data_IF_869265839015
#
_entry.id   IF_869265839015
#
_cell.length_a   1.000
_cell.length_b   1.000
_cell.length_c   1.000
_cell.angle_alpha   90.00
_cell.angle_beta   90.00
_cell.angle_gamma   90.00
#
_symmetry.space_group_name_H-M   'P 1'
#
loop_
_entity.id
_entity.type
_entity.pdbx_description
1 polymer ?
#
# COMPACT_ATOMS: atom_id res chain seq x y z
N UNK A 1 30.91 6.15 -14.45
CA UNK A 1 29.63 6.66 -13.84
C UNK A 1 27.96 6.21 -14.38
N UNK A 2 27.75 5.25 -14.11
CA UNK A 2 26.28 4.70 -14.48
C UNK A 2 25.12 5.62 -13.72
N UNK A 3 24.76 6.54 -14.59
CA UNK A 3 23.36 7.12 -14.13
C UNK A 3 22.53 6.64 -14.35
N UNK A 4 22.34 5.77 -12.83
CA UNK A 4 21.41 5.11 -13.01
C UNK A 4 20.09 5.70 -12.98
N UNK A 5 19.11 5.13 -14.09
CA UNK A 5 17.73 5.76 -14.09
C UNK A 5 16.77 5.99 -13.10
N UNK A 6 15.90 6.86 -12.95
CA UNK A 6 14.56 6.74 -12.25
C UNK A 6 13.75 5.69 -12.30
N UNK A 7 13.64 5.20 -10.95
CA UNK A 7 13.01 3.84 -10.94
C UNK A 7 11.25 4.55 -11.01
N UNK A 8 10.86 3.33 -11.72
CA UNK A 8 9.15 3.65 -11.46
C UNK A 8 8.63 2.76 -10.66
N UNK A 9 7.82 3.03 -9.69
CA UNK A 9 6.86 1.62 -9.10
C UNK A 9 5.73 2.31 -8.84
N UNK A 10 4.84 1.70 -8.64
CA UNK A 10 3.32 1.81 -8.47
C UNK A 10 2.93 0.77 -7.20
N UNK A 11 2.40 1.78 -6.59
CA UNK A 11 1.48 0.89 -5.37
C UNK A 11 0.08 1.27 -5.10
N UNK A 12 -0.20 -0.26 -5.20
CA UNK A 12 -1.96 -0.51 -4.94
C UNK A 12 -1.77 -0.83 -3.79
N UNK A 13 -3.39 -0.55 -3.49
CA UNK A 13 -3.65 -0.93 -2.02
C UNK A 13 -4.97 -1.72 -1.92
N UNK A 14 -5.51 -1.80 -1.01
CA UNK A 14 -6.76 -2.22 -0.20
C UNK A 14 -7.38 -2.62 -1.29
N UNK A 15 -7.43 -4.06 -1.94
CA UNK A 15 -7.73 -4.53 -3.24
C UNK A 15 -9.22 -5.30 -3.01
N UNK A 16 -8.95 -5.88 -1.96
CA UNK A 16 -10.42 -6.79 -1.08
C UNK A 16 -10.66 -7.43 -1.67
N UNK A 17 -10.28 -8.21 -2.36
CA UNK A 17 -10.35 -9.71 -3.30
C UNK A 17 -11.34 -10.57 -2.42
N UNK A 18 -12.34 -11.23 -2.94
CA UNK A 18 -13.18 -12.10 -2.67
C UNK A 18 -12.80 -13.48 -3.27
N UNK A 19 -12.74 -15.06 -2.72
CA UNK A 19 -12.62 -16.18 -3.51
C UNK A 19 -13.66 -15.96 -4.43
N UNK A 20 -14.85 -15.36 -4.54
CA UNK A 20 -15.26 -15.21 -5.93
C UNK A 20 -15.74 -14.17 -6.28
N UNK A 21 -15.26 -13.86 -7.81
CA UNK A 21 -15.05 -13.19 -8.50
C UNK A 21 -16.09 -11.67 -8.59
N UNK A 22 -17.79 -12.37 -8.32
CA UNK A 22 -18.45 -11.16 -8.77
C UNK A 22 -18.91 -10.95 -7.34
N UNK A 23 -18.11 -11.41 -6.45
CA UNK A 23 -18.36 -10.89 -5.20
C UNK A 23 -18.01 -9.42 -5.10
N UNK A 24 -19.08 -8.22 -4.15
CA UNK A 24 -18.78 -6.93 -4.54
C UNK A 24 -18.68 -6.58 -2.26
N UNK A 25 -18.04 -5.10 -2.92
CA UNK A 25 -17.78 -4.79 -1.34
C UNK A 25 -18.88 -3.31 -1.66
N UNK A 26 -19.34 -3.11 -0.74
CA UNK A 26 -20.42 -1.54 -1.20
C UNK A 26 -21.24 -1.53 -2.28
N UNK A 27 -21.32 -2.58 -3.17
CA UNK A 27 -22.04 -2.56 -4.13
C UNK A 27 -20.75 -3.10 -5.93
N UNK A 28 -19.65 -2.58 -5.60
CA UNK A 28 -18.37 -2.45 -6.32
C UNK A 28 -17.91 -4.27 -6.80
N UNK A 29 -17.79 -4.87 -7.62
CA UNK A 29 -16.88 -6.13 -7.51
C UNK A 29 -15.85 -5.87 -7.83
N UNK A 30 -14.94 -6.80 -6.70
CA UNK A 30 -13.27 -5.75 -5.87
C UNK A 30 -12.63 -6.24 -7.43
N UNK A 31 -12.77 -7.86 -8.02
CA UNK A 31 -11.96 -8.45 -8.89
C UNK A 31 -11.90 -7.24 -10.62
N UNK A 32 -13.21 -6.83 -10.33
CA UNK A 32 -13.53 -6.04 -11.73
C UNK A 32 -13.13 -4.80 -11.79
N UNK A 33 -12.93 -4.58 -10.70
CA UNK A 33 -12.00 -2.82 -10.43
C UNK A 33 -10.94 -3.10 -10.41
N UNK A 34 -10.38 -4.15 -9.55
CA UNK A 34 -8.91 -4.36 -9.99
C UNK A 34 -8.16 -4.61 -11.36
N UNK A 35 -9.12 -5.36 -11.90
CA UNK A 35 -8.96 -5.59 -13.54
C UNK A 35 -9.06 -4.25 -14.46
N UNK A 36 -9.45 -3.63 -13.91
CA UNK A 36 -9.73 -2.48 -14.48
C UNK A 36 -8.09 -1.09 -14.24
N UNK A 37 -8.05 -1.72 -13.01
CA UNK A 37 -6.65 -0.57 -12.47
C UNK A 37 -5.43 -1.40 -12.93
N UNK A 38 -5.32 -2.56 -13.27
CA UNK A 38 -4.30 -3.72 -13.78
C UNK A 38 -4.09 -3.08 -15.26
N UNK A 39 -5.22 -3.10 -15.99
CA UNK A 39 -5.69 -2.41 -17.35
C UNK A 39 -5.10 -1.33 -17.49
N UNK A 40 -4.93 -0.24 -16.86
CA UNK A 40 -4.52 1.18 -16.57
C UNK A 40 -2.86 1.21 -16.48
N UNK A 41 -2.26 0.47 -15.45
CA UNK A 41 -1.31 0.10 -15.46
C UNK A 41 -0.67 -0.61 -16.32
N UNK A 42 -1.05 -1.45 -17.03
CA UNK A 42 -0.25 -1.81 -18.61
C UNK A 42 0.26 -0.33 -19.56
N UNK A 43 -0.78 0.43 -19.56
CA UNK A 43 -1.05 1.57 -20.99
C UNK A 43 0.52 2.36 -20.25
N UNK A 44 0.76 2.16 -19.16
CA UNK A 44 1.81 3.15 -18.14
C UNK A 44 2.94 3.20 -19.65
N UNK A 45 3.58 4.03 -19.76
CA UNK A 45 5.00 4.62 -20.75
C UNK A 45 5.49 5.57 -19.66
N UNK A 46 6.82 5.01 -19.39
CA UNK A 46 7.64 3.77 -19.73
C UNK A 46 6.23 3.45 -18.36
N UNK A 47 6.76 1.72 -18.53
CA UNK A 47 6.19 0.75 -18.00
C UNK A 47 7.25 0.87 -16.15
N UNK A 48 6.48 0.57 -15.28
CA UNK A 48 6.73 0.70 -13.95
C UNK A 48 8.15 -1.13 -14.00
N UNK A 49 8.62 -0.31 -12.96
CA UNK A 49 10.23 -1.35 -12.64
C UNK A 49 9.53 -2.55 -11.42
N UNK A 50 8.33 -1.37 -10.62
CA UNK A 50 7.74 -2.13 -9.40
C UNK A 50 6.51 -1.88 -9.13
N UNK A 51 5.98 -3.15 -8.74
CA UNK A 51 4.94 -3.05 -7.40
C UNK A 51 5.07 -3.23 -6.29
N UNK A 52 4.37 -2.48 -5.78
CA UNK A 52 4.57 -2.62 -3.87
C UNK A 52 3.06 -2.36 -3.57
N UNK A 53 2.13 -3.80 -3.41
CA UNK A 53 0.88 -4.23 -2.47
C UNK A 53 1.14 -3.72 -1.32
N UNK A 54 0.27 -2.53 -0.42
CA UNK A 54 -0.01 -2.53 0.82
C UNK A 54 -0.98 -2.59 1.87
N UNK A 55 -0.93 -3.70 1.65
CA UNK A 55 -2.11 -4.44 2.58
C UNK A 55 -3.57 -5.01 1.87
N UNK A 56 -4.59 -5.23 2.39
CA UNK A 56 -6.15 -5.45 2.94
C UNK A 56 -6.17 -5.77 1.00
N UNK A 57 -5.43 -6.88 0.75
CA UNK A 57 -5.42 -7.86 -0.46
C UNK A 57 -6.58 -8.24 -0.74
N UNK A 58 -7.08 -9.09 0.56
CA UNK A 58 -7.97 -9.83 0.92
C UNK A 58 -9.43 -9.59 1.61
N UNK A 59 -10.52 -9.33 1.40
CA UNK A 59 -11.81 -9.24 1.70
C UNK A 59 -12.25 -10.26 3.11
N UNK A 60 -12.00 -11.90 2.77
CA UNK A 60 -12.86 -13.21 2.69
C UNK A 60 -11.26 -13.74 3.87
N UNK A 61 -10.02 -13.66 3.81
CA UNK A 61 -8.45 -13.93 4.18
C UNK A 61 -8.89 -15.43 3.86
N UNK A 62 -9.75 -15.63 2.20
CA UNK A 62 -9.26 -17.40 1.66
C UNK A 62 -7.91 -17.59 0.84
N UNK A 63 -7.53 -18.55 1.00
CA UNK A 63 -6.69 -19.25 0.14
C UNK A 63 -6.90 -18.79 -1.48
N UNK A 64 -8.61 -18.68 -1.79
CA UNK A 64 -9.10 -18.57 -3.26
C UNK A 64 -8.88 -17.25 -3.32
N UNK A 65 -8.79 -16.12 -2.64
CA UNK A 65 -8.83 -14.59 -2.90
C UNK A 65 -7.17 -14.22 -2.96
N UNK A 66 -6.55 -15.07 -2.45
CA UNK A 66 -4.73 -14.49 -2.86
C UNK A 66 -4.40 -15.38 -3.71
N UNK A 67 -4.78 -16.39 -4.37
CA UNK A 67 -4.81 -17.06 -5.76
C UNK A 67 -5.07 -15.95 -6.92
N UNK A 68 -6.47 -15.29 -6.71
CA UNK A 68 -6.68 -14.78 -7.42
C UNK A 68 -6.35 -13.44 -7.82
N UNK A 69 -6.03 -12.64 -6.76
CA UNK A 69 -4.93 -11.55 -6.69
C UNK A 69 -3.59 -12.10 -7.58
N UNK A 70 -2.90 -13.04 -7.30
CA UNK A 70 -1.64 -13.67 -8.00
C UNK A 70 -2.20 -13.45 -9.67
N UNK A 71 -3.04 -14.75 -10.02
CA UNK A 71 -3.65 -14.61 -10.81
C UNK A 71 -3.95 -13.21 -11.77
N UNK A 72 -4.44 -12.21 -11.24
CA UNK A 72 -4.95 -10.95 -12.16
C UNK A 72 -3.46 -10.16 -11.96
N UNK A 73 -2.57 -10.46 -10.88
CA UNK A 73 -1.18 -9.48 -11.34
C UNK A 73 -0.47 -10.13 -11.84
N UNK A 74 -0.10 -11.62 -11.91
CA UNK A 74 1.16 -12.14 -12.62
C UNK A 74 1.49 -11.71 -14.52
N UNK A 75 -0.03 -12.15 -15.16
CA UNK A 75 0.63 -11.24 -16.42
C UNK A 75 1.27 -10.05 -16.77
N UNK A 76 1.00 -9.05 -15.63
CA UNK A 76 1.93 -7.80 -15.55
C UNK A 76 3.25 -8.25 -15.43
N UNK A 77 4.31 -9.27 -15.43
CA UNK A 77 5.66 -9.52 -15.21
C UNK A 77 5.85 -8.93 -14.62
N UNK A 78 5.81 -8.09 -13.49
CA UNK A 78 6.42 -6.69 -13.05
C UNK A 78 7.29 -7.50 -11.19
N UNK A 79 7.82 -7.18 -10.94
CA UNK A 79 8.29 -7.49 -9.84
C UNK A 79 7.53 -7.01 -8.30
N UNK A 80 6.72 -7.53 -7.31
CA UNK A 80 5.58 -7.22 -6.86
C UNK A 80 6.07 -7.49 -5.48
N UNK A 81 6.00 -6.80 -4.85
CA UNK A 81 5.97 -7.25 -3.28
C UNK A 81 5.22 -6.44 -2.27
N UNK A 82 4.93 -7.14 -1.43
CA UNK A 82 3.61 -6.72 -0.55
C UNK A 82 4.02 -6.80 1.03
N UNK A 83 3.03 -6.70 1.73
CA UNK A 83 2.93 -6.18 2.85
C UNK A 83 1.43 -6.76 3.39
N UNK A 84 0.83 -7.06 4.56
CA UNK A 84 -0.57 -7.42 4.72
C UNK A 84 -1.09 -6.39 5.41
N UNK A 85 -2.17 -6.34 5.29
CA UNK A 85 -2.70 -4.92 5.89
C UNK A 85 -3.86 -5.63 7.25
N UNK A 86 -4.88 -5.41 7.61
CA UNK A 86 -6.23 -5.81 9.16
C UNK A 86 -6.91 -6.74 8.19
N UNK A 87 -7.07 -6.79 7.60
CA UNK A 87 -7.69 -7.58 6.60
C UNK A 87 -7.24 -9.19 5.72
N UNK A 88 -5.92 -9.17 6.40
CA UNK A 88 -5.08 -10.36 5.34
C UNK A 88 -4.46 -11.60 6.29
N UNK A 89 -3.97 -11.92 5.93
CA UNK A 89 -3.70 -13.68 6.65
C UNK A 89 -2.63 -13.61 6.14
N UNK A 90 -1.32 -13.25 7.31
CA UNK A 90 -0.35 -13.52 6.57
C UNK A 90 0.60 -14.96 6.45
N UNK A 91 0.14 -16.05 6.89
CA UNK A 91 0.15 -16.81 7.35
C UNK A 91 -0.29 -17.70 6.00
N UNK A 92 -1.64 -17.76 5.51
CA UNK A 92 -2.63 -18.24 4.31
C UNK A 92 -1.58 -17.19 2.91
N UNK A 93 -1.24 -15.93 2.87
CA UNK A 93 -0.81 -15.06 1.73
C UNK A 93 1.02 -15.84 1.63
N UNK A 94 1.77 -15.99 2.57
CA UNK A 94 3.22 -16.27 2.26
C UNK A 94 3.02 -17.16 0.92
N UNK A 95 2.56 -18.40 1.51
CA UNK A 95 3.04 -19.70 0.34
C UNK A 95 2.64 -19.13 -0.56
N UNK A 96 1.30 -18.39 -1.03
CA UNK A 96 0.66 -17.90 -2.37
C UNK A 96 1.50 -16.86 -2.90
N UNK A 97 1.70 -16.58 -2.09
CA UNK A 97 2.53 -15.10 -2.78
C UNK A 97 4.11 -14.82 -2.84
N UNK A 98 4.44 -16.27 -2.51
CA UNK A 98 6.13 -16.51 -2.56
C UNK A 98 6.81 -16.52 -3.99
N UNK A 99 6.05 -16.72 -4.92
CA UNK A 99 6.70 -17.48 -6.56
C UNK A 99 6.68 -16.13 -7.19
N UNK A 100 7.51 -16.21 -8.14
CA UNK A 100 7.96 -14.97 -9.13
C UNK A 100 6.62 -14.72 -10.01
N UNK A 101 6.32 -13.32 -10.17
CA UNK A 101 6.99 -12.41 -9.95
C UNK A 101 6.95 -11.79 -8.30
N UNK A 102 5.90 -12.26 -7.66
CA UNK A 102 5.88 -11.81 -6.43
C UNK A 102 7.11 -12.29 -5.26
N UNK A 103 7.43 -11.37 -4.53
CA UNK A 103 8.65 -11.64 -3.17
C UNK A 103 7.97 -11.27 -1.99
N UNK A 104 8.20 -12.34 -0.98
CA UNK A 104 7.97 -12.03 0.45
C UNK A 104 9.12 -11.51 1.40
N UNK A 105 10.20 -10.90 0.26
CA UNK A 105 11.53 -10.01 1.49
C UNK A 105 10.68 -9.13 1.47
N UNK A 106 10.93 -8.32 3.11
CA UNK A 106 10.92 -7.14 3.34
C UNK A 106 11.95 -6.26 3.51
N UNK A 107 12.90 -6.38 2.69
CA UNK A 107 14.29 -5.57 2.69
C UNK A 107 14.58 -6.43 1.40
N UNK A 108 14.86 -4.70 0.44
CA UNK A 108 16.07 -4.94 -0.83
C UNK A 108 16.05 -3.58 -1.21
N UNK A 109 16.97 -3.75 -2.30
CA UNK A 109 17.38 -2.54 -2.89
C UNK A 109 17.07 -2.63 -4.27
N UNK A 110 16.68 -1.61 -5.03
CA UNK A 110 16.46 -1.37 -6.66
C UNK A 110 16.66 -0.26 -6.70
N UNK A 111 18.01 0.12 -7.85
CA UNK A 111 18.45 1.24 -7.98
C UNK A 111 19.29 1.75 -7.15
N UNK A 112 19.16 2.87 -6.71
CA UNK A 112 19.89 3.93 -5.60
C UNK A 112 18.98 3.45 -4.43
N UNK A 113 17.70 3.07 -4.42
CA UNK A 113 16.84 2.62 -3.20
C UNK A 113 16.81 1.77 -2.67
N UNK A 114 16.93 1.60 -1.08
CA UNK A 114 16.15 0.90 -0.14
C UNK A 114 14.99 0.77 0.30
N UNK A 115 14.30 -0.35 0.44
CA UNK A 115 13.29 -0.43 0.50
C UNK A 115 12.67 -1.69 1.75
N UNK A 116 12.27 -0.82 2.51
CA UNK A 116 12.02 -1.65 4.19
C UNK A 116 10.14 -1.72 4.17
N UNK A 117 9.54 -3.25 4.08
CA UNK A 117 8.04 -3.48 4.27
C UNK A 117 7.86 -4.06 5.98
N UNK A 118 7.53 -3.24 6.22
CA UNK A 118 6.75 -3.28 7.88
C UNK A 118 5.41 -4.11 7.85
N UNK A 119 5.44 -5.09 8.42
CA UNK A 119 4.08 -5.48 8.61
C UNK A 119 3.51 -4.83 10.11
N UNK A 120 2.80 -3.96 9.55
CA UNK A 120 1.62 -3.05 10.96
C UNK A 120 0.19 -3.63 11.40
N UNK A 121 -0.23 -5.03 10.96
CA UNK A 121 -1.43 -6.01 10.88
C UNK A 121 -1.09 -6.68 12.48
N UNK A 122 -2.57 -6.37 13.08
CA UNK A 122 -2.50 -7.16 14.49
C UNK A 122 -3.75 -8.25 14.39
N UNK A 123 -3.59 -9.17 14.48
CA UNK A 123 -4.31 -10.45 14.53
C UNK A 123 -5.74 -10.29 15.33
N UNK A 124 -7.03 -9.90 14.42
CA UNK A 124 -8.30 -9.88 15.03
C UNK A 124 -8.46 -8.33 15.27
N UNK A 125 -7.69 -7.44 15.08
CA UNK A 125 -7.75 -6.07 14.89
C UNK A 125 -7.89 -5.31 13.65
N UNK A 126 -8.77 -4.31 13.83
CA UNK A 126 -8.44 -3.29 12.41
C UNK A 126 -7.58 -2.19 12.68
N UNK A 127 -7.22 -1.77 13.73
CA UNK A 127 -6.12 -0.56 14.14
C UNK A 127 -4.61 -1.60 13.86
N UNK A 128 -3.67 -0.86 13.41
CA UNK A 128 -2.09 -1.27 13.44
C UNK A 128 -1.25 -1.03 14.92
N UNK A 129 -0.61 -2.04 14.92
CA UNK A 129 0.53 -1.58 16.27
C UNK A 129 1.96 -2.25 15.66
N UNK A 130 2.85 -1.94 15.27
CA UNK A 130 4.49 -2.65 15.91
C UNK A 130 4.81 -3.11 16.51
N UNK A 131 5.13 -4.54 16.69
CA UNK A 131 5.65 -5.65 17.95
C UNK A 131 7.23 -4.84 17.98
N UNK A 132 7.78 -5.21 19.10
CA UNK A 132 9.04 -4.20 20.06
C UNK A 132 10.24 -5.21 18.77
N UNK A 133 10.10 -6.42 18.07
CA UNK A 133 11.09 -6.95 17.40
C UNK A 133 11.07 -5.99 15.75
N UNK A 134 9.75 -5.90 15.51
CA UNK A 134 9.61 -5.15 13.79
C UNK A 134 10.38 -3.85 14.72
N UNK A 135 10.41 -3.02 15.42
CA UNK A 135 10.84 -1.62 15.63
C UNK A 135 12.29 -1.93 15.65
N UNK A 136 12.63 -3.00 16.85
CA UNK A 136 13.80 -3.13 16.42
C UNK A 136 14.97 -3.78 15.09
N UNK A 137 14.22 -4.61 14.46
CA UNK A 137 14.75 -4.31 13.42
C UNK A 137 14.85 -3.63 12.22
N UNK A 138 13.93 -2.52 12.48
CA UNK A 138 13.85 -1.25 11.90
C UNK A 138 14.75 -0.82 11.54
N UNK A 139 15.08 0.08 12.43
CA UNK A 139 16.12 0.31 13.51
C UNK A 139 17.85 -0.35 13.06
N UNK A 140 17.67 -1.61 13.34
CA UNK A 140 18.89 -2.35 12.68
C UNK A 140 19.46 -2.04 10.90
N UNK A 141 18.01 -2.47 10.45
CA UNK A 141 18.29 -1.95 9.21
C UNK A 141 18.63 -0.56 8.76
N UNK A 142 18.17 0.69 9.31
CA UNK A 142 18.29 1.83 8.92
C UNK A 142 19.66 2.23 9.69
N UNK A 143 20.20 1.92 10.59
CA UNK A 143 21.67 1.64 10.86
C UNK A 143 23.05 1.16 9.86
N UNK A 144 22.65 0.50 9.18
CA UNK A 144 23.20 0.06 8.28
C UNK A 144 23.26 0.29 6.92
N UNK A 145 22.03 1.27 5.90
CA UNK A 145 21.86 1.63 4.81
C UNK A 145 22.27 3.35 5.29
N UNK A 146 22.78 3.68 4.24
CA UNK A 146 22.92 5.04 3.98
C UNK A 146 22.40 5.86 2.69
N UNK A 147 21.52 5.27 1.78
CA UNK A 147 20.75 5.52 0.88
C UNK A 147 19.66 5.57 1.16
N UNK A 148 19.05 6.58 -0.05
CA UNK A 148 17.78 7.16 0.28
C UNK A 148 16.52 5.59 0.93
N UNK A 149 15.96 6.12 1.47
CA UNK A 149 14.93 4.55 1.83
C UNK A 149 13.35 4.76 2.11
N UNK A 150 13.27 4.20 1.28
CA UNK A 150 11.32 4.31 1.13
C UNK A 150 10.49 3.24 2.36
N UNK A 151 10.12 3.04 3.44
CA UNK A 151 9.07 2.60 4.39
C UNK A 151 7.42 2.26 3.99
N UNK A 152 7.40 1.25 3.69
CA UNK A 152 5.82 0.60 3.63
C UNK A 152 5.34 0.42 4.84
N UNK A 153 4.09 0.57 5.21
CA UNK A 153 3.24 -0.82 6.17
C UNK A 153 1.90 -0.13 5.95
N UNK A 154 0.97 -0.92 6.56
CA UNK A 154 -0.36 -0.95 6.17
C UNK A 154 -1.16 0.55 6.85
N UNK A 155 -0.89 0.56 8.06
CA UNK A 155 -1.66 1.58 8.61
C UNK A 155 -0.87 2.66 8.65
N UNK A 156 -1.73 4.06 8.36
CA UNK A 156 -1.34 5.38 8.59
C UNK A 156 -0.03 5.76 10.29
N UNK A 157 0.84 6.07 10.35
CA UNK A 157 1.48 6.41 11.36
C UNK A 157 1.73 8.19 11.79
N UNK A 158 0.79 8.75 10.94
CA UNK A 158 0.28 10.40 10.84
C UNK A 158 -1.30 10.36 10.58
N UNK A 159 -2.04 11.26 11.52
CA UNK A 159 -3.67 11.67 11.26
C UNK A 159 -3.62 12.06 9.86
N UNK A 160 -5.09 11.74 9.14
CA UNK A 160 -4.87 11.79 8.18
C UNK A 160 -6.44 12.91 7.89
N UNK A 161 -6.75 13.71 9.16
CA UNK A 161 -8.20 14.25 9.03
C UNK A 161 -9.72 13.70 9.32
N UNK A 162 -9.49 12.04 9.54
CA UNK A 162 -10.67 11.89 9.37
C UNK A 162 -10.93 10.58 10.57
N UNK A 163 -11.53 11.48 11.69
CA UNK A 163 -12.06 10.95 13.20
C UNK A 163 -11.96 9.79 13.08
N UNK A 164 -12.72 9.06 12.57
CA UNK A 164 -12.92 7.72 12.53
C UNK A 164 -11.97 6.76 11.92
N UNK A 165 -10.99 7.10 10.74
CA UNK A 165 -10.20 6.41 10.31
C UNK A 165 -9.12 6.67 11.60
N UNK A 166 -8.85 8.05 12.18
CA UNK A 166 -7.80 8.02 12.58
C UNK A 166 -7.53 7.24 14.03
N UNK A 167 -8.90 7.16 14.61
CA UNK A 167 -9.30 5.90 15.65
C UNK A 167 -8.20 4.53 15.47
N UNK A 168 -8.04 4.25 14.62
CA UNK A 168 -8.20 2.69 13.65
C UNK A 168 -6.48 2.75 13.02
N UNK A 169 -5.89 3.73 12.98
CA UNK A 169 -4.50 3.93 12.19
C UNK A 169 -3.66 3.15 13.12
N UNK A 170 -2.34 3.52 13.31
CA UNK A 170 -1.04 2.54 14.01
C UNK A 170 -1.01 3.19 15.47
N UNK A 171 -1.40 2.53 16.28
CA UNK A 171 -1.65 2.51 17.44
C UNK A 171 -0.25 2.71 18.38
N UNK A 172 0.82 2.89 17.95
CA UNK A 172 2.52 3.39 18.55
C UNK A 172 3.16 3.95 17.43
N UNK A 173 2.20 4.93 16.77
CA UNK A 173 2.86 5.65 15.83
C UNK A 173 4.29 6.32 16.15
N UNK A 174 4.17 6.69 17.78
CA UNK A 174 5.19 7.78 17.98
C UNK A 174 6.52 6.99 18.30
N UNK A 175 6.28 5.66 18.13
CA UNK A 175 7.77 4.67 18.45
C UNK A 175 8.62 4.69 16.99
N UNK A 176 7.49 4.94 16.04
CA UNK A 176 8.02 4.05 14.95
C UNK A 176 8.49 5.73 14.48
N UNK A 177 7.74 7.10 14.64
CA UNK A 177 8.12 8.06 14.20
C UNK A 177 9.43 8.75 14.96
N UNK A 178 9.48 8.15 16.55
CA UNK A 178 10.85 8.63 16.81
C UNK A 178 12.24 7.49 16.32
N UNK A 179 12.08 6.46 15.93
CA UNK A 179 12.88 5.92 14.74
C UNK A 179 13.03 6.87 13.76
N UNK A 180 12.39 6.97 12.86
CA UNK A 180 12.56 7.62 11.61
C UNK A 180 12.75 8.94 11.71
N UNK A 181 12.71 9.77 12.41
CA UNK A 181 13.50 11.11 12.80
C UNK A 181 14.70 11.22 13.06
N UNK A 182 15.29 9.76 13.45
CA UNK A 182 17.00 10.01 13.84
C UNK A 182 17.58 9.42 12.29
N UNK A 183 16.68 9.07 11.15
CA UNK A 183 17.48 8.51 9.83
C UNK A 183 17.04 9.57 8.46
N UNK A 184 17.93 10.23 8.38
CA UNK A 184 17.98 11.17 7.61
C UNK A 184 17.84 10.68 6.32
N UNK A 185 18.26 9.45 5.99
CA UNK A 185 17.71 8.54 4.31
C UNK A 185 16.46 8.34 4.31
N UNK A 186 15.54 8.13 5.43
CA UNK A 186 14.25 8.15 5.37
C UNK A 186 13.70 9.16 4.48
N UNK A 187 13.29 9.19 3.53
CA UNK A 187 12.36 10.09 2.17
C UNK A 187 11.23 9.65 2.04
N UNK A 188 10.58 8.56 2.24
CA UNK A 188 9.28 7.91 2.26
C UNK A 188 8.59 7.43 2.65
N UNK A 189 7.52 7.48 3.57
CA UNK A 189 6.37 6.64 3.88
C UNK A 189 5.38 6.27 3.25
N UNK A 190 4.97 5.12 3.03
CA UNK A 190 4.04 4.94 2.18
C UNK A 190 2.93 3.94 2.93
N UNK A 191 1.65 4.32 2.66
CA UNK A 191 0.28 3.13 3.54
C UNK A 191 -0.76 2.98 2.35
N UNK A 192 -1.64 2.43 3.21
CA UNK A 192 -2.87 1.75 2.53
C UNK A 192 -3.82 2.08 3.53
N UNK A 193 -4.73 1.57 3.48
CA UNK A 193 -6.16 1.60 4.79
C UNK A 193 -6.69 2.62 4.91
N UNK A 194 -6.45 3.70 4.50
CA UNK A 194 -7.44 4.88 4.21
C UNK A 194 -8.44 5.10 3.31
N UNK A 195 -8.06 4.28 1.94
CA UNK A 195 -8.86 4.18 0.72
C UNK A 195 -8.73 5.69 0.02
N UNK A 196 -8.04 6.62 -0.03
CA UNK A 196 -7.93 8.43 -0.04
C UNK A 196 -6.40 8.36 -0.72
N UNK A 197 -6.52 9.59 -1.72
CA UNK A 197 -5.17 10.25 -1.54
C UNK A 197 -4.80 11.01 -0.58
N UNK A 198 -3.47 10.82 -0.51
CA UNK A 198 -2.83 11.51 1.13
C UNK A 198 -1.56 12.03 0.66
N UNK A 199 -1.00 13.10 0.97
CA UNK A 199 0.24 13.60 0.82
C UNK A 199 0.86 14.74 1.44
N UNK A 200 1.21 14.21 2.26
CA UNK A 200 1.80 15.54 3.83
C UNK A 200 3.60 15.05 3.77
N UNK A 201 4.32 16.19 4.06
CA UNK A 201 5.66 16.29 4.73
C UNK A 201 5.49 16.43 6.52
N UNK A 202 5.85 15.71 7.24
CA UNK A 202 6.49 16.01 8.27
C UNK A 202 8.31 15.51 9.04
N UNK A 203 8.51 16.36 9.49
CA UNK A 203 9.68 16.61 10.05
C UNK A 203 11.12 15.79 8.89
N UNK A 204 10.68 16.23 7.27
CA UNK A 204 11.70 15.74 6.51
C UNK A 204 11.75 14.63 5.67
N UNK A 205 10.24 14.23 5.96
CA UNK A 205 9.64 12.57 5.25
C UNK A 205 8.76 12.68 4.92
N UNK A 206 8.42 12.55 3.67
CA UNK A 206 6.68 12.04 3.09
C UNK A 206 6.26 11.37 2.99
N UNK A 207 5.07 11.46 3.77
CA UNK A 207 4.19 10.05 4.19
C UNK A 207 3.15 10.14 2.90
N UNK A 208 2.72 9.23 2.86
CA UNK A 208 2.02 9.35 0.86
C UNK A 208 0.91 7.76 1.19
N UNK A 209 -0.19 8.36 1.65
CA UNK A 209 -1.28 7.23 1.06
C UNK A 209 -2.04 6.61 -0.28
N UNK A 210 -2.04 5.43 -0.44
CA UNK A 210 -2.77 5.36 -1.75
C UNK A 210 -4.12 5.38 -1.68
N UNK A 211 -5.30 5.77 -2.91
CA UNK A 211 -6.21 5.30 -3.13
C UNK A 211 -6.46 3.72 -3.06
N UNK A 212 -7.47 3.09 -2.72
CA UNK A 212 -8.44 2.11 -2.85
C UNK A 212 -7.74 1.62 -4.00
N UNK A 213 -7.63 0.12 -4.81
CA UNK A 213 -8.08 0.01 -6.18
C UNK A 213 -9.88 -0.42 -6.14
N UNK A 214 -10.13 -0.65 -5.07
CA UNK A 214 -11.90 -0.84 -4.71
C UNK A 214 -12.65 0.30 -4.66
N UNK A 215 -13.52 0.55 -3.41
CA UNK A 215 -13.97 1.97 -3.22
C UNK A 215 -13.10 2.95 -2.52
N UNK A 216 -13.42 3.84 -2.31
CA UNK A 216 -12.58 5.74 -1.92
C UNK A 216 -13.41 5.68 -0.48
N UNK A 217 -12.95 6.26 0.27
CA UNK A 217 -13.38 6.78 1.28
C UNK A 217 -13.51 8.10 1.40
N UNK A 218 -14.60 8.76 2.16
CA UNK A 218 -14.38 10.15 2.22
C UNK A 218 -13.50 10.85 3.32
N UNK A 219 -12.83 12.07 2.28
CA UNK A 219 -11.77 12.50 3.23
C UNK A 219 -12.30 13.56 3.91
N UNK A 220 -12.01 14.17 5.35
CA UNK A 220 -11.92 15.19 6.39
C UNK A 220 -13.12 14.82 6.85
N UNK A 221 -13.57 13.35 7.31
CA UNK A 221 -15.33 12.50 7.86
C UNK A 221 -14.78 12.37 9.61
N UNK A 222 -15.74 12.87 10.38
CA UNK A 222 -16.47 12.19 11.32
C UNK A 222 -16.68 10.94 11.59
N UNK A 223 -17.48 10.63 10.72
CA UNK A 223 -17.95 9.11 10.61
C UNK A 223 -17.72 8.17 9.16
N UNK A 224 -17.32 7.07 9.21
CA UNK A 224 -17.55 5.97 7.86
C UNK A 224 -18.54 6.96 6.72
N UNK A 225 -17.81 7.12 5.37
CA UNK A 225 -18.47 7.56 4.62
C UNK A 225 -17.50 7.95 3.25
N UNK A 226 -18.20 7.10 2.09
CA UNK A 226 -18.09 6.53 0.98
C UNK A 226 -17.70 7.81 0.12
N UNK A 227 -16.92 7.63 -0.35
CA UNK A 227 -16.30 8.49 -1.98
C UNK A 227 -17.27 8.25 -3.25
N UNK A 228 -17.08 9.29 -4.05
CA UNK A 228 -17.77 8.99 -5.04
C UNK A 228 -16.37 9.02 -6.38
N UNK A 229 -15.23 9.03 -6.05
CA UNK A 229 -14.10 9.09 -6.40
C UNK A 229 -13.66 7.48 -7.07
N UNK A 230 -13.22 7.71 -8.41
CA UNK A 230 -12.98 6.19 -8.63
C UNK A 230 -11.87 5.51 -8.41
N UNK A 231 -11.54 4.15 -8.50
CA UNK A 231 -10.34 3.16 -7.83
C UNK A 231 -9.29 3.80 -8.39
N UNK A 232 -8.67 3.19 -8.01
CA UNK A 232 -7.20 4.12 -8.40
C UNK A 232 -5.69 3.68 -7.65
N UNK A 233 -4.77 3.63 -8.56
CA UNK A 233 -3.40 3.63 -7.66
C UNK A 233 -2.38 5.03 -7.70
N UNK A 234 -1.71 4.71 -6.71
CA UNK A 234 -0.05 5.78 -6.59
C UNK A 234 0.80 5.44 -7.61
N UNK A 235 1.62 6.37 -8.29
CA UNK A 235 2.52 6.13 -9.29
C UNK A 235 3.71 7.45 -8.62
N UNK A 236 4.73 6.05 -8.40
CA UNK A 236 6.21 7.48 -7.77
C UNK A 236 7.49 7.66 -9.30
N UNK A 237 8.09 8.00 -9.10
CA UNK A 237 9.20 7.79 -9.32
C UNK A 237 10.63 8.49 -8.51
N UNK A 238 11.16 7.52 -8.29
CA UNK A 238 12.26 7.70 -7.48
C UNK A 238 13.39 8.07 -8.05
N UNK A 239 13.86 8.85 -7.93
CA UNK A 239 15.31 9.51 -8.71
C UNK A 239 16.57 9.26 -7.56
N UNK A 240 17.77 8.64 -8.50
CA UNK A 240 19.15 8.19 -7.60
C UNK A 240 19.33 9.43 -6.79
N UNK A 241 19.17 10.67 -6.99
CA UNK A 241 19.53 11.46 -5.59
C UNK A 241 18.47 12.13 -4.25
N UNK A 242 18.02 10.46 -3.91
CA UNK A 242 16.96 10.45 -3.05
C UNK A 242 15.51 11.29 -3.01
N UNK A 243 15.47 11.88 -4.23
CA UNK A 243 14.14 13.12 -4.82
C UNK A 243 13.16 12.33 -5.43
N UNK A 244 11.97 12.68 -5.42
CA UNK A 244 10.96 11.30 -5.65
C UNK A 244 9.47 12.48 -6.05
N UNK A 245 9.00 12.55 -7.09
CA UNK A 245 7.85 12.23 -7.63
C UNK A 245 6.69 11.97 -7.62
N UNK A 246 5.43 12.01 -7.38
CA UNK A 246 4.10 11.07 -6.98
C UNK A 246 3.06 11.89 -7.87
N UNK A 247 2.00 11.07 -8.42
CA UNK A 247 0.92 11.07 -8.92
C UNK A 247 -0.11 9.75 -8.36
N UNK A 248 -1.33 10.40 -8.78
CA UNK A 248 -2.60 9.74 -8.47
C UNK A 248 -3.06 9.31 -9.94
N UNK A 249 -3.35 8.08 -10.01
CA UNK A 249 -4.23 7.92 -11.21
C UNK A 249 -5.21 6.72 -11.45
N UNK A 250 -6.22 7.30 -11.43
CA UNK A 250 -7.80 6.40 -11.65
C UNK A 250 -8.08 5.99 -12.64
N UNK A 251 -9.01 5.25 -12.71
CA UNK A 251 -9.72 4.59 -13.80
C UNK A 251 -10.92 5.10 -14.12
N UNK A 252 -11.54 5.03 -15.37
CA UNK A 252 -12.39 6.02 -16.23
C UNK A 252 -13.74 5.24 -15.98
N UNK A 253 -14.01 3.74 -16.05
CA UNK A 253 -14.93 3.27 -16.16
C UNK A 253 -15.16 2.20 -14.75
N UNK A 254 -15.89 2.19 -13.45
CA UNK A 254 -16.00 2.04 -12.39
C UNK A 254 -17.82 1.68 -12.32
N UNK A 255 -18.06 0.22 -11.87
CA UNK A 255 -19.78 0.06 -11.43
C UNK A 255 -19.65 0.47 -10.62
N UNK A 256 -21.18 1.15 -10.61
CA UNK A 256 -21.67 1.77 -9.95
C UNK A 256 -21.63 1.88 -8.16
N UNK A 257 -20.89 2.47 -7.33
CA UNK A 257 -21.28 2.39 -5.83
C UNK A 257 -22.59 2.70 -4.98
N UNK A 258 -22.49 1.84 -3.61
CA UNK A 258 -23.53 2.22 -2.58
C UNK A 258 -22.96 3.39 -2.03
N UNK A 259 -23.45 4.58 -2.31
CA UNK A 259 -22.75 5.72 -1.48
C UNK A 259 -23.31 6.24 -0.32
N UNK A 260 -24.84 5.25 0.35
CA UNK A 260 -25.64 5.32 1.46
C UNK A 260 -24.87 4.15 2.00
N UNK A 261 -24.17 3.24 2.04
CA UNK A 261 -23.23 2.30 2.99
C UNK A 261 -22.48 3.71 4.14
N UNK A 262 -22.85 2.91 5.34
CA UNK A 262 -22.53 3.81 7.04
C UNK A 262 -21.34 2.35 7.39
N UNK A 263 -21.02 1.52 6.77
CA UNK A 263 -20.43 0.74 7.03
C UNK A 263 -19.65 -0.64 6.26
N UNK A 264 -18.40 -1.14 6.32
CA UNK A 264 -18.34 -2.56 5.66
C UNK A 264 -17.27 -2.93 6.41
#
# INVERSE_FOLDING_TARGET
>A
MTQTSALRVVQLSDTHLFAHAEQALLGLPTARSLQGVLKRIQQLQPRPDLLLLTGDLSQDETPASYQRLQSLIRPLNISTYWIPGNHDQPAIMQPILATAPFSAHKQFVQGNWNFLLVNSAVPNCVHGELSAETLAWLEEQLQTIDRPTLVALHHPPVPIASDWMDRINLKNASALLAILDRYPQVKLVLFGHIHQEFDQHYRGVRYLGAPSTCVQFKPNSHNFAVDELKPGFRLLTLYPDGSATTQVERIHECPPLDLAATGY
#
